data_IF_655640669112
#
_entry.id   IF_655640669112
#
_cell.length_a   1.000
_cell.length_b   1.000
_cell.length_c   1.000
_cell.angle_alpha   90.00
_cell.angle_beta   90.00
_cell.angle_gamma   90.00
#
_symmetry.space_group_name_H-M   'P 1'
#
loop_
_entity.id
_entity.type
_entity.pdbx_description
1 polymer ?
#
# COMPACT_ATOMS: atom_id res chain seq x y z
N UNK A 1 -51.28 -61.97 -17.81
CA UNK A 1 -49.81 -60.98 -18.37
C UNK A 1 -50.03 -59.64 -17.46
N UNK A 2 -49.32 -59.59 -16.13
CA UNK A 2 -49.37 -58.44 -15.14
C UNK A 2 -48.50 -57.42 -15.85
N UNK A 3 -48.74 -56.20 -16.17
CA UNK A 3 -47.84 -55.51 -16.49
C UNK A 3 -48.01 -54.55 -15.39
N UNK A 4 -46.98 -54.06 -14.74
CA UNK A 4 -47.07 -52.79 -13.50
C UNK A 4 -46.85 -52.03 -14.03
N UNK A 5 -47.58 -50.69 -13.72
CA UNK A 5 -47.56 -49.64 -14.35
C UNK A 5 -46.28 -48.81 -12.98
N UNK A 6 -45.17 -48.82 -12.87
CA UNK A 6 -44.32 -48.17 -11.76
C UNK A 6 -43.38 -46.94 -12.57
N UNK A 7 -44.59 -45.95 -13.50
CA UNK A 7 -44.13 -44.61 -13.92
C UNK A 7 -44.05 -43.44 -13.19
N UNK A 8 -44.42 -43.59 -11.58
CA UNK A 8 -44.36 -42.62 -10.66
C UNK A 8 -43.34 -42.35 -10.15
N UNK A 9 -42.01 -43.33 -9.81
CA UNK A 9 -41.53 -43.08 -9.01
C UNK A 9 -40.36 -42.63 -9.70
N UNK A 10 -40.00 -42.52 -10.93
CA UNK A 10 -38.50 -41.66 -11.78
C UNK A 10 -39.08 -40.54 -11.64
N UNK A 11 -40.30 -39.94 -11.97
CA UNK A 11 -40.05 -38.40 -11.48
C UNK A 11 -39.55 -37.74 -10.44
N UNK A 12 -40.27 -38.25 -8.98
CA UNK A 12 -39.35 -37.98 -8.17
C UNK A 12 -37.96 -38.32 -7.82
N UNK A 13 -37.60 -39.76 -8.36
CA UNK A 13 -35.94 -39.65 -8.52
C UNK A 13 -35.44 -38.61 -9.22
N UNK A 14 -35.81 -37.89 -10.46
CA UNK A 14 -35.14 -37.00 -11.17
C UNK A 14 -34.89 -35.71 -10.52
N UNK A 15 -36.20 -35.20 -9.73
CA UNK A 15 -36.53 -34.17 -8.96
C UNK A 15 -35.67 -34.06 -7.93
N UNK A 16 -35.50 -35.45 -7.15
CA UNK A 16 -34.06 -35.13 -6.19
C UNK A 16 -32.65 -35.37 -6.76
N UNK A 17 -32.53 -35.98 -7.76
CA UNK A 17 -31.42 -35.99 -8.51
C UNK A 17 -30.69 -34.23 -8.89
N UNK A 18 -32.04 -33.89 -9.70
CA UNK A 18 -31.97 -32.11 -9.96
C UNK A 18 -31.47 -31.28 -8.56
N UNK A 19 -31.99 -31.76 -7.68
CA UNK A 19 -31.57 -30.55 -6.38
C UNK A 19 -30.32 -30.55 -5.91
N UNK A 20 -30.33 -32.27 -5.95
CA UNK A 20 -28.69 -32.59 -5.58
C UNK A 20 -27.77 -31.92 -5.74
N UNK A 21 -27.77 -31.84 -7.77
CA UNK A 21 -26.91 -30.70 -8.29
C UNK A 21 -27.26 -29.80 -8.26
N UNK A 22 -27.99 -29.03 -8.02
CA UNK A 22 -27.88 -27.56 -7.99
C UNK A 22 -27.41 -27.35 -6.57
N UNK A 23 -27.84 -27.75 -5.99
CA UNK A 23 -26.89 -27.85 -4.39
C UNK A 23 -25.24 -27.93 -4.61
N UNK A 24 -25.13 -29.41 -5.33
CA UNK A 24 -23.29 -29.15 -5.41
C UNK A 24 -23.09 -28.49 -6.14
N UNK A 25 -23.58 -27.49 -7.07
CA UNK A 25 -22.85 -26.39 -8.47
C UNK A 25 -23.29 -25.32 -7.13
N UNK A 26 -24.12 -24.83 -6.04
CA UNK A 26 -23.70 -23.85 -5.67
C UNK A 26 -22.25 -24.14 -4.27
N UNK A 27 -22.46 -25.29 -3.78
CA UNK A 27 -21.49 -25.69 -3.46
C UNK A 27 -20.12 -25.23 -3.40
N UNK A 28 -19.63 -25.48 -4.80
CA UNK A 28 -18.56 -25.68 -5.37
C UNK A 28 -18.51 -24.05 -5.67
N UNK A 29 -19.41 -23.39 -5.70
CA UNK A 29 -18.99 -22.05 -6.35
C UNK A 29 -18.32 -21.31 -4.83
N UNK A 30 -19.79 -21.74 -3.91
CA UNK A 30 -19.49 -20.98 -2.81
C UNK A 30 -17.86 -21.43 -2.43
N UNK A 31 -17.38 -22.41 -2.56
CA UNK A 31 -15.85 -22.76 -1.92
C UNK A 31 -14.76 -22.36 -2.76
N UNK A 32 -14.86 -21.50 -3.94
CA UNK A 32 -14.06 -20.73 -4.41
C UNK A 32 -14.14 -19.09 -4.35
N UNK A 33 -15.24 -18.89 -4.18
CA UNK A 33 -15.65 -17.03 -3.98
C UNK A 33 -15.32 -16.73 -2.83
N UNK A 34 -15.80 -17.68 -1.48
CA UNK A 34 -15.87 -17.05 -0.16
C UNK A 34 -14.03 -16.56 -0.09
N UNK A 35 -13.57 -18.04 -0.02
CA UNK A 35 -12.04 -17.85 0.28
C UNK A 35 -11.28 -16.40 -0.36
N UNK A 36 -11.97 -16.64 -1.74
CA UNK A 36 -11.44 -15.09 -2.49
C UNK A 36 -11.25 -13.46 -2.25
N UNK A 37 -12.96 -13.52 -1.75
CA UNK A 37 -13.55 -12.07 -1.39
C UNK A 37 -12.94 -11.91 -0.05
N UNK A 38 -12.73 -13.02 0.92
CA UNK A 38 -12.06 -12.67 2.33
C UNK A 38 -10.58 -12.46 2.26
N UNK A 39 -9.86 -13.11 1.27
CA UNK A 39 -8.33 -12.99 1.01
C UNK A 39 -8.52 -11.40 0.26
N UNK A 40 -9.08 -10.64 -0.70
CA UNK A 40 -9.15 -9.33 -0.81
C UNK A 40 -9.30 -8.17 0.16
N UNK A 41 -10.42 -8.37 1.08
CA UNK A 41 -11.12 -7.89 2.15
C UNK A 41 -9.65 -8.09 3.04
N UNK A 42 -9.04 -8.84 3.54
CA UNK A 42 -7.91 -8.45 4.41
C UNK A 42 -6.86 -8.00 3.95
N UNK A 43 -6.51 -7.92 2.75
CA UNK A 43 -5.45 -7.32 2.41
C UNK A 43 -5.68 -5.35 2.17
N UNK A 44 -6.95 -5.43 2.37
CA UNK A 44 -7.80 -4.09 1.66
C UNK A 44 -8.01 -3.39 3.14
N UNK A 45 -8.31 -4.03 4.36
CA UNK A 45 -8.30 -3.71 5.64
C UNK A 45 -7.03 -3.34 6.10
N UNK A 46 -6.17 -3.83 5.89
CA UNK A 46 -4.20 -3.70 6.43
C UNK A 46 -4.12 -1.73 5.87
N UNK A 47 -4.26 -1.97 4.58
CA UNK A 47 -3.87 -0.41 4.13
C UNK A 47 -4.89 0.46 4.28
N UNK A 48 -6.29 0.17 4.47
CA UNK A 48 -7.14 0.91 5.55
C UNK A 48 -6.97 1.25 6.72
N UNK A 49 -6.18 0.41 7.63
CA UNK A 49 -5.93 0.57 8.70
C UNK A 49 -4.51 1.96 9.03
N UNK A 50 -3.57 2.21 7.81
CA UNK A 50 -2.53 2.64 7.36
C UNK A 50 -3.05 3.91 6.38
N UNK A 51 -3.97 4.24 6.37
CA UNK A 51 -4.74 5.24 5.52
C UNK A 51 -5.29 6.17 6.17
N UNK A 52 -3.97 7.36 5.71
CA UNK A 52 -4.32 8.69 6.25
C UNK A 52 -3.34 8.37 6.88
N UNK A 53 -2.65 7.72 7.72
CA UNK A 53 -1.55 7.84 9.26
C UNK A 53 -0.53 7.95 8.65
N UNK A 54 0.76 7.89 7.02
CA UNK A 54 1.79 8.82 6.60
C UNK A 54 1.11 9.69 6.26
N UNK A 55 1.43 11.02 6.45
CA UNK A 55 1.47 12.25 5.85
C UNK A 55 2.77 13.16 5.52
N UNK A 56 2.80 13.55 4.53
CA UNK A 56 3.64 14.78 4.26
C UNK A 56 3.10 16.26 4.75
N UNK A 57 3.73 16.36 5.65
CA UNK A 57 3.72 17.76 6.47
C UNK A 57 4.00 18.74 5.30
N UNK A 58 3.54 19.74 4.87
CA UNK A 58 3.30 20.98 4.31
C UNK A 58 4.43 21.94 5.30
N UNK A 59 5.42 22.65 4.36
CA UNK A 59 5.84 24.04 5.14
C UNK A 59 7.15 23.73 5.41
N UNK A 60 7.65 24.17 6.83
CA UNK A 60 8.74 24.12 6.93
C UNK A 60 9.82 22.78 7.07
N UNK A 61 11.12 22.48 6.40
CA UNK A 61 11.64 21.50 5.94
C UNK A 61 11.34 20.87 5.21
N UNK A 62 9.80 21.18 4.05
CA UNK A 62 9.27 20.19 3.07
C UNK A 62 9.46 21.65 1.82
N UNK A 63 10.22 21.51 0.99
CA UNK A 63 11.10 22.22 -0.20
C UNK A 63 11.99 21.23 -0.57
N UNK A 64 12.12 22.09 -2.41
CA UNK A 64 12.94 21.54 -2.89
C UNK A 64 14.08 22.98 -3.67
N UNK A 65 15.07 22.34 -3.10
CA UNK A 65 16.20 23.44 -3.25
C UNK A 65 16.85 23.01 -4.45
N UNK A 66 17.16 23.84 -4.99
CA UNK A 66 17.25 24.22 -7.06
C UNK A 66 19.12 24.01 -6.91
N UNK A 67 19.53 24.81 -5.99
CA UNK A 67 20.68 25.33 -5.96
C UNK A 67 21.43 23.73 -5.36
N UNK A 68 21.25 23.09 -4.42
CA UNK A 68 22.00 22.04 -3.30
C UNK A 68 21.38 20.50 -4.37
N UNK A 69 20.36 20.91 -5.33
CA UNK A 69 19.61 19.53 -5.90
C UNK A 69 19.11 18.59 -4.79
N UNK A 70 18.56 19.25 -3.37
CA UNK A 70 18.04 18.16 -2.56
C UNK A 70 16.41 18.69 -2.61
N UNK A 71 15.60 17.41 -2.38
CA UNK A 71 14.05 17.71 -1.45
C UNK A 71 14.38 17.32 -0.38
N UNK A 72 13.82 17.94 0.44
CA UNK A 72 13.66 17.76 2.24
C UNK A 72 12.33 17.36 2.09
N UNK A 73 11.54 16.30 2.71
CA UNK A 73 10.17 16.06 2.65
C UNK A 73 9.91 15.69 4.77
N UNK A 74 9.57 16.35 4.92
CA UNK A 74 9.09 15.84 6.16
C UNK A 74 7.69 14.89 6.20
N UNK A 75 7.83 14.03 6.98
CA UNK A 75 7.00 12.62 7.14
C UNK A 75 6.54 12.97 7.94
N UNK A 76 5.09 12.59 8.53
CA UNK A 76 4.66 12.21 9.77
C UNK A 76 3.99 11.13 9.64
N UNK A 77 4.55 10.67 11.03
CA UNK A 77 3.48 8.57 11.52
C UNK A 77 2.65 9.28 12.24
N UNK A 78 1.28 9.15 12.21
CA UNK A 78 -0.04 9.13 13.11
C UNK A 78 0.07 7.56 13.79
N UNK A 79 -0.93 7.77 15.09
CA UNK A 79 -0.75 5.97 15.44
C UNK A 79 -1.60 5.21 14.64
N UNK A 80 -1.21 4.28 14.48
CA UNK A 80 -1.52 2.91 13.74
C UNK A 80 -1.29 2.01 14.68
N UNK A 81 -2.52 1.60 15.39
CA UNK A 81 -2.60 0.55 17.02
C UNK A 81 -2.58 -0.52 16.55
N UNK A 82 -2.81 -1.21 15.29
CA UNK A 82 -3.28 -2.19 14.47
C UNK A 82 -2.28 -2.63 13.41
N UNK A 83 -1.60 -2.24 12.89
CA UNK A 83 -0.69 -2.29 11.70
C UNK A 83 0.85 -1.64 11.76
N UNK A 84 1.97 -3.37 11.48
CA UNK A 84 3.31 -2.39 12.02
C UNK A 84 3.54 -1.96 9.73
N UNK A 85 4.32 -0.81 10.33
CA UNK A 85 4.61 -0.56 8.99
C UNK A 85 6.30 -0.13 9.29
N UNK A 86 6.69 -1.43 7.88
CA UNK A 86 7.88 -1.44 8.14
C UNK A 86 8.70 -0.52 7.24
N UNK A 87 8.05 0.13 6.48
CA UNK A 87 9.22 1.16 5.39
C UNK A 87 8.14 2.05 5.00
N UNK A 88 8.78 2.95 4.18
CA UNK A 88 7.94 4.44 3.78
C UNK A 88 8.53 4.42 2.34
N UNK A 89 7.63 4.13 1.03
CA UNK A 89 8.36 4.59 -0.14
C UNK A 89 7.68 5.83 -0.50
N UNK A 90 8.67 6.80 -0.91
CA UNK A 90 8.74 7.99 -1.45
C UNK A 90 9.21 8.37 -2.66
N UNK A 91 7.77 8.64 -3.37
CA UNK A 91 7.91 8.73 -5.03
C UNK A 91 8.16 10.87 -5.38
N UNK A 92 9.33 10.79 -5.65
CA UNK A 92 9.42 12.52 -5.95
C UNK A 92 9.05 12.53 -7.61
N UNK A 93 7.94 13.25 -8.06
CA UNK A 93 8.00 13.37 -9.53
C UNK A 93 7.92 15.03 -10.11
N UNK A 94 8.38 15.26 -11.32
CA UNK A 94 8.94 16.62 -11.47
C UNK A 94 9.10 16.67 -12.84
N UNK A 95 9.60 17.57 -13.90
CA UNK A 95 9.83 17.63 -15.28
C UNK A 95 9.46 16.49 -15.86
N UNK A 96 8.09 16.02 -15.62
CA UNK A 96 8.19 14.86 -17.02
C UNK A 96 9.10 13.14 -16.44
N UNK A 97 9.18 13.31 -15.24
CA UNK A 97 10.31 12.02 -14.54
C UNK A 97 9.82 11.95 -13.21
N UNK A 98 9.77 10.80 -12.43
CA UNK A 98 9.77 10.31 -11.42
C UNK A 98 10.74 9.49 -10.78
N UNK A 99 11.02 9.67 -9.25
CA UNK A 99 11.66 8.56 -9.17
C UNK A 99 11.44 7.88 -7.72
N UNK A 100 11.41 6.88 -7.11
CA UNK A 100 10.75 6.19 -6.45
C UNK A 100 12.42 5.73 -4.84
N UNK A 101 12.08 6.12 -3.91
CA UNK A 101 13.03 5.92 -2.87
C UNK A 101 12.40 4.98 -1.77
N UNK A 102 12.43 4.14 -1.49
CA UNK A 102 12.23 3.33 -0.48
C UNK A 102 13.18 3.04 1.06
N UNK A 103 12.36 3.60 2.07
CA UNK A 103 13.06 4.04 3.30
C UNK A 103 12.65 2.54 4.21
N UNK A 104 13.52 1.88 4.41
CA UNK A 104 13.18 0.86 5.60
C UNK A 104 13.60 1.20 6.83
N UNK A 105 13.53 1.02 8.12
CA UNK A 105 13.86 0.66 9.52
C UNK A 105 15.05 0.00 9.24
N UNK A 106 15.90 1.02 9.77
CA UNK A 106 17.32 0.31 9.44
C UNK A 106 18.29 0.15 8.38
N UNK A 107 17.44 0.66 7.38
CA UNK A 107 18.00 0.25 5.96
C UNK A 107 19.01 1.69 5.77
N UNK A 108 19.46 1.49 4.71
CA UNK A 108 21.28 2.78 4.53
C UNK A 108 20.69 2.81 2.97
N UNK A 109 20.63 4.51 2.36
CA UNK A 109 20.92 4.30 1.24
C UNK A 109 21.34 5.75 0.71
N UNK A 110 22.66 5.53 -0.29
CA UNK A 110 23.46 7.11 -0.51
C UNK A 110 22.66 8.43 -0.79
N UNK A 111 21.57 8.26 -1.29
CA UNK A 111 20.42 9.00 -2.02
C UNK A 111 19.74 9.45 -0.70
N UNK A 112 19.45 9.09 0.28
CA UNK A 112 18.29 9.47 1.03
C UNK A 112 19.07 9.92 2.67
N UNK A 113 19.37 10.62 3.39
CA UNK A 113 19.41 11.03 4.64
C UNK A 113 18.37 11.83 5.67
N UNK A 114 17.88 11.24 6.47
CA UNK A 114 17.57 11.87 7.93
C UNK A 114 18.03 13.37 8.17
N UNK A 115 17.58 14.16 8.35
CA UNK A 115 17.98 15.94 8.21
C UNK A 115 19.56 16.08 9.36
N UNK A 116 19.31 15.42 9.93
CA UNK A 116 20.05 15.07 11.39
C UNK A 116 21.63 14.09 11.42
N UNK A 117 21.32 13.37 10.03
CA UNK A 117 22.26 12.16 9.66
C UNK A 117 22.98 12.34 8.45
N UNK A 118 24.20 11.93 7.94
CA UNK A 118 24.57 11.59 7.05
C UNK A 118 24.27 10.70 5.73
N UNK A 119 24.26 10.78 4.62
CA UNK A 119 24.13 10.07 3.25
C UNK A 119 24.70 9.02 3.67
N UNK A 120 23.89 7.46 3.45
CA UNK A 120 24.56 6.39 3.90
C UNK A 120 24.76 5.85 5.25
N UNK A 121 24.14 6.72 6.16
CA UNK A 121 23.68 6.42 7.67
C UNK A 121 22.58 5.87 7.54
N UNK A 122 22.26 4.55 8.69
CA UNK A 122 20.81 3.97 9.33
C UNK A 122 19.59 4.67 9.11
N UNK A 123 18.81 4.79 8.30
CA UNK A 123 17.35 5.76 8.17
C UNK A 123 16.39 4.98 9.40
N UNK A 124 15.92 5.98 10.35
CA UNK A 124 15.15 6.15 10.95
C UNK A 124 13.79 6.06 10.54
N UNK A 125 12.92 5.23 10.48
CA UNK A 125 11.23 5.70 10.58
C UNK A 125 10.83 6.52 11.39
N UNK A 126 9.87 7.67 11.54
CA UNK A 126 9.05 8.12 12.70
C UNK A 126 8.77 6.86 13.21
N UNK A 127 8.72 7.02 14.63
CA UNK A 127 7.48 5.82 15.91
C UNK A 127 6.23 6.74 15.69
N UNK A 128 5.24 6.22 15.91
CA UNK A 128 4.13 6.54 16.69
C UNK A 128 3.52 7.78 16.97
N UNK A 129 3.19 9.22 15.99
CA UNK A 129 2.79 10.37 16.64
C UNK A 129 4.42 11.25 16.56
N UNK A 130 5.68 10.79 15.92
CA UNK A 130 6.59 11.74 15.37
C UNK A 130 6.11 12.26 13.49
N UNK A 131 7.44 12.80 13.35
CA UNK A 131 7.39 13.32 12.41
C UNK A 131 9.11 13.25 12.05
N UNK A 132 9.29 12.94 10.97
CA UNK A 132 11.35 12.48 10.36
C UNK A 132 10.93 13.46 9.35
N UNK A 133 12.37 14.40 8.96
CA UNK A 133 12.64 15.12 7.87
C UNK A 133 13.39 14.12 6.69
N UNK A 134 13.06 13.99 5.89
CA UNK A 134 14.33 13.01 4.88
C UNK A 134 14.78 13.72 3.57
N UNK A 135 15.88 14.53 3.73
CA UNK A 135 16.89 14.38 2.41
C UNK A 135 17.04 13.51 1.47
N UNK A 136 16.35 13.94 0.43
CA UNK A 136 16.26 13.33 -1.13
C UNK A 136 17.73 13.69 -1.78
N UNK A 137 18.87 13.24 -2.06
CA UNK A 137 19.40 14.02 -3.49
C UNK A 137 19.44 13.47 -4.74
N UNK A 138 18.65 14.64 -5.23
CA UNK A 138 18.53 14.51 -6.63
C UNK A 138 19.41 14.87 -7.91
N UNK A 139 20.63 14.93 -7.29
CA UNK A 139 21.86 15.79 -8.10
C UNK A 139 22.10 15.28 -9.30
N UNK A 140 21.73 13.57 -9.58
CA UNK A 140 22.02 12.62 -10.77
C UNK A 140 20.92 12.81 -11.87
N UNK A 141 19.96 13.25 -11.58
CA UNK A 141 18.20 13.10 -12.66
C UNK A 141 18.07 14.42 -13.29
N UNK A 142 18.66 15.88 -12.98
CA UNK A 142 18.39 16.82 -13.76
C UNK A 142 16.96 17.44 -13.74
N UNK A 143 16.53 16.85 -12.38
CA UNK A 143 14.82 16.87 -12.51
C UNK A 143 14.15 17.94 -11.52
N UNK A 144 13.45 19.17 -11.60
CA UNK A 144 12.99 19.91 -10.96
C UNK A 144 11.90 19.23 -10.56
N UNK A 145 11.88 19.50 -8.64
CA UNK A 145 10.82 18.50 -8.07
C UNK A 145 9.72 19.01 -7.81
N UNK A 146 8.17 18.82 -8.56
CA UNK A 146 7.14 19.84 -7.82
C UNK A 146 5.89 19.12 -6.91
N UNK A 147 6.15 17.66 -6.97
CA UNK A 147 5.25 16.84 -5.93
C UNK A 147 5.63 15.41 -5.13
N UNK A 148 5.80 15.31 -4.24
CA UNK A 148 5.88 14.47 -3.36
C UNK A 148 4.27 13.27 -3.42
N UNK A 149 4.99 12.10 -3.50
CA UNK A 149 4.10 10.89 -3.41
C UNK A 149 4.55 9.86 -1.80
N UNK A 150 3.69 9.73 -0.59
CA UNK A 150 4.86 8.83 0.18
C UNK A 150 3.54 7.65 0.63
N UNK A 151 3.82 6.46 0.52
CA UNK A 151 3.18 5.49 0.32
C UNK A 151 3.34 4.45 2.01
N UNK A 152 2.86 4.43 2.61
CA UNK A 152 3.44 3.13 3.61
C UNK A 152 3.88 1.93 3.37
N UNK A 153 4.71 1.53 3.30
CA UNK A 153 5.26 -0.25 3.26
C UNK A 153 5.19 -0.76 4.58
N UNK A 154 3.69 -1.89 4.88
CA UNK A 154 3.76 -2.97 5.43
C UNK A 154 4.74 -4.26 5.64
N UNK A 155 5.02 -4.63 6.52
CA UNK A 155 5.67 -6.18 6.77
C UNK A 155 5.35 -6.97 6.03
N UNK A 156 4.58 -7.30 5.00
CA UNK A 156 3.95 -7.98 3.85
C UNK A 156 4.58 -7.55 2.91
N UNK A 157 5.87 -6.40 2.91
CA UNK A 157 6.11 -5.71 1.46
C UNK A 157 5.32 -4.79 0.23
N UNK A 158 3.85 -5.07 1.13
CA UNK A 158 3.28 -4.50 0.74
C UNK A 158 2.86 -3.06 0.72
N UNK A 159 2.59 -2.13 -0.60
CA UNK A 159 2.61 -0.65 -0.63
C UNK A 159 1.09 -0.18 -0.41
N UNK A 160 0.81 0.58 0.09
CA UNK A 160 -0.13 1.31 0.40
C UNK A 160 -0.73 2.47 -0.50
N UNK A 161 -2.11 3.12 -0.68
CA UNK A 161 -2.03 3.72 -1.55
C UNK A 161 -1.16 5.51 -0.97
N UNK A 162 -0.27 6.25 -1.72
CA UNK A 162 0.20 7.01 -1.76
C UNK A 162 -0.48 8.63 -1.30
N UNK A 163 -0.15 9.10 -0.03
CA UNK A 163 -0.55 10.60 -0.01
C UNK A 163 0.45 11.30 -0.73
N UNK A 164 -0.36 12.31 -2.17
CA UNK A 164 0.65 13.13 -2.44
C UNK A 164 -0.02 14.61 -1.99
N UNK A 165 1.95 14.96 -1.97
CA UNK A 165 1.78 16.73 -1.69
C UNK A 165 2.64 17.46 -2.71
N UNK A 166 2.19 18.60 -2.60
CA UNK A 166 3.18 19.55 -3.64
C UNK A 166 4.25 20.02 -2.78
N UNK A 167 5.62 20.15 -3.36
CA UNK A 167 6.52 20.44 -2.89
C UNK A 167 7.10 21.81 -3.47
N UNK A 168 6.50 23.23 -2.85
CA UNK A 168 7.33 24.13 -3.00
C UNK A 168 8.67 24.56 -2.90
N UNK A 169 9.68 25.22 -3.78
CA UNK A 169 10.85 25.78 -4.34
C UNK A 169 11.21 25.91 -2.14
N UNK A 170 12.55 25.79 -2.14
CA UNK A 170 12.87 26.41 -0.55
C UNK A 170 13.59 27.96 -1.22
N UNK A 171 12.62 28.57 -0.21
CA UNK A 171 12.78 30.29 -0.11
C UNK A 171 14.27 30.45 0.65
#
# INVERSE_FOLDING_TARGET
>A
MKINDKKGVSTIVTVVLLVLVAIAAVALIAAFIVPFIKGSLSESQECFAVLGKVDVVAGQNTCYNATSKEVSVRIKRGFASDVSIDGVAVVLAGSGSSKRFDITAGGSSPSVRTLSKAYGGALSLPAEGEENTYVFNVSGSGMSVSSAEVSPVLASDKVCEATTAEIPACA
#
